data_IF_508085310473
#
_entry.id   IF_508085310473
#
_cell.length_a   1.000
_cell.length_b   1.000
_cell.length_c   1.000
_cell.angle_alpha   90.00
_cell.angle_beta   90.00
_cell.angle_gamma   90.00
#
_symmetry.space_group_name_H-M   'P 1'
#
loop_
_entity.id
_entity.type
_entity.pdbx_description
1 polymer ?
#
# COMPACT_ATOMS: atom_id res chain seq x y z
N UNK A 1 15.87 -12.65 8.56
CA UNK A 1 15.28 -11.42 8.12
C UNK A 1 14.84 -11.31 7.05
N UNK A 2 13.78 -11.00 6.33
CA UNK A 2 13.95 -10.45 4.98
C UNK A 2 13.96 -9.09 5.32
N UNK A 3 14.98 -8.77 4.02
CA UNK A 3 15.39 -7.07 3.96
C UNK A 3 13.88 -6.81 3.84
N UNK A 4 13.92 -5.69 4.60
CA UNK A 4 12.30 -4.82 4.48
C UNK A 4 12.35 -3.99 3.75
N UNK A 5 13.88 -3.08 2.87
CA UNK A 5 13.74 -2.42 1.62
C UNK A 5 13.20 -2.62 0.80
N UNK A 6 11.96 -2.08 0.14
CA UNK A 6 11.47 -1.98 -0.84
C UNK A 6 11.86 -0.92 -1.57
N UNK A 7 12.48 -0.95 -2.53
CA UNK A 7 12.55 0.36 -3.37
C UNK A 7 11.65 0.71 -4.58
N UNK A 8 10.94 1.96 -4.91
CA UNK A 8 10.42 2.19 -5.71
C UNK A 8 11.55 2.61 -6.57
N UNK A 9 11.06 1.38 -7.73
CA UNK A 9 11.55 1.98 -9.07
C UNK A 9 10.68 2.88 -9.72
N UNK A 10 12.06 3.77 -10.43
CA UNK A 10 11.42 5.47 -11.53
C UNK A 10 10.39 4.73 -12.07
N UNK A 11 10.44 3.73 -12.97
CA UNK A 11 9.28 3.17 -14.05
C UNK A 11 7.57 2.94 -13.45
N UNK A 12 8.57 2.25 -12.41
CA UNK A 12 7.00 2.21 -11.70
C UNK A 12 6.20 3.42 -11.32
N UNK A 13 7.04 4.02 -10.25
CA UNK A 13 6.48 5.33 -9.57
C UNK A 13 6.16 6.38 -10.61
N UNK A 14 6.46 6.38 -11.75
CA UNK A 14 5.93 7.14 -13.02
C UNK A 14 4.65 6.97 -13.52
N UNK A 15 4.39 5.35 -14.00
CA UNK A 15 3.09 4.65 -14.01
C UNK A 15 2.29 4.87 -13.13
N UNK A 16 2.66 4.85 -11.60
CA UNK A 16 1.86 5.18 -10.53
C UNK A 16 1.40 6.59 -10.50
N UNK A 17 1.94 7.62 -10.85
CA UNK A 17 1.76 8.61 -11.09
C UNK A 17 0.88 9.49 -12.16
N UNK A 18 0.84 8.66 -13.37
CA UNK A 18 -0.03 8.33 -14.43
C UNK A 18 -1.36 8.15 -13.94
N UNK A 19 -1.49 6.70 -13.30
CA UNK A 19 -2.36 6.17 -13.14
C UNK A 19 -3.06 7.03 -12.29
N UNK A 20 -2.40 7.82 -10.91
CA UNK A 20 -3.40 8.25 -9.96
C UNK A 20 -3.81 9.94 -10.59
N UNK A 21 -2.38 10.51 -11.42
CA UNK A 21 -2.78 11.61 -11.45
C UNK A 21 -1.41 12.64 -10.35
N UNK A 22 -1.49 12.41 -9.92
CA UNK A 22 -0.46 12.92 -8.95
C UNK A 22 0.80 12.07 -8.54
N UNK A 23 1.77 12.46 -7.46
CA UNK A 23 2.17 12.08 -6.51
C UNK A 23 1.65 12.36 -4.81
N UNK A 24 0.98 11.49 -4.56
CA UNK A 24 0.96 11.67 -3.01
C UNK A 24 1.28 10.29 -1.72
N UNK A 25 1.59 10.88 -0.71
CA UNK A 25 2.29 9.99 0.22
C UNK A 25 1.19 8.46 0.28
N UNK A 26 0.44 8.61 -0.05
CA UNK A 26 -1.55 7.85 0.25
C UNK A 26 -0.87 7.03 -0.86
N UNK A 27 -0.70 7.57 -2.15
CA UNK A 27 -0.19 6.53 -2.98
C UNK A 27 1.10 5.98 -3.05
N UNK A 28 2.06 6.18 -2.60
CA UNK A 28 3.49 6.01 -2.00
C UNK A 28 3.15 4.66 -1.06
N UNK A 29 2.79 5.03 -0.01
CA UNK A 29 2.11 4.07 1.32
C UNK A 29 1.54 2.73 0.23
N UNK A 30 0.69 2.88 -0.68
CA UNK A 30 -0.11 1.58 -0.99
C UNK A 30 0.93 1.03 -2.41
N UNK A 31 2.01 1.87 -2.66
CA UNK A 31 2.85 1.44 -3.69
C UNK A 31 4.09 0.08 -2.99
N UNK A 32 4.30 0.97 -1.77
CA UNK A 32 5.54 0.12 -0.28
C UNK A 32 4.47 -1.10 0.04
N UNK A 33 3.00 -1.08 0.20
CA UNK A 33 2.46 -2.04 1.36
C UNK A 33 2.30 -3.26 -0.11
N UNK A 34 2.06 -2.73 -1.34
CA UNK A 34 2.07 -3.56 -2.82
C UNK A 34 3.22 -4.45 -2.98
N UNK A 35 4.45 -4.09 -2.99
CA UNK A 35 6.27 -3.85 -3.49
C UNK A 35 6.10 -5.42 -2.02
N UNK A 36 6.08 -4.85 -0.61
CA UNK A 36 6.65 -6.06 -0.11
C UNK A 36 5.26 -7.26 0.05
N UNK A 37 4.22 -7.37 -0.56
CA UNK A 37 3.44 -8.08 -0.72
C UNK A 37 3.80 -9.49 -1.52
N UNK A 38 4.48 -8.24 -2.94
CA UNK A 38 5.22 -9.33 -3.76
C UNK A 38 6.23 -9.94 -3.51
N UNK A 39 7.10 -9.02 -2.64
CA UNK A 39 8.40 -9.90 -1.94
C UNK A 39 7.94 -11.13 -1.25
N UNK A 40 7.02 -11.27 -0.26
CA UNK A 40 6.55 -12.01 0.80
C UNK A 40 5.99 -12.75 0.25
N UNK A 41 5.08 -12.88 -0.73
CA UNK A 41 3.93 -13.72 -1.01
C UNK A 41 4.39 -14.36 -2.47
N UNK A 42 5.41 -13.11 -3.16
CA UNK A 42 5.72 -13.52 -4.17
C UNK A 42 4.15 -12.99 -5.46
N UNK A 43 5.35 -11.89 -6.32
CA UNK A 43 3.82 -11.77 -7.43
C UNK A 43 3.31 -12.46 -8.35
N UNK A 44 1.78 -12.31 -8.51
CA UNK A 44 0.59 -13.38 -9.23
C UNK A 44 -0.63 -12.94 -9.20
N UNK A 45 -0.99 -12.14 -10.67
CA UNK A 45 -1.57 -11.50 -11.08
C UNK A 45 -3.51 -11.78 -10.60
N UNK A 46 -3.31 -13.25 -10.59
CA UNK A 46 -5.07 -13.65 -10.36
C UNK A 46 -5.18 -14.88 -9.18
N UNK A 47 -3.81 -15.37 -8.36
CA UNK A 47 -4.24 -16.06 -7.38
C UNK A 47 -3.73 -14.78 -5.95
N UNK A 48 -3.15 -13.43 -6.07
CA UNK A 48 -3.18 -12.91 -4.97
C UNK A 48 -4.40 -12.34 -5.12
N UNK A 49 -4.95 -12.05 -3.46
CA UNK A 49 -6.25 -11.23 -3.25
C UNK A 49 -5.38 -10.38 -2.63
N UNK A 50 -6.57 -8.83 -2.17
CA UNK A 50 -6.17 -7.85 -1.12
C UNK A 50 -7.50 -7.35 -0.77
N UNK A 51 -7.37 -7.28 0.41
CA UNK A 51 -8.56 -6.81 1.06
C UNK A 51 -8.15 -5.57 1.78
N UNK A 52 -8.82 -4.51 1.12
CA UNK A 52 -7.96 -2.81 2.06
C UNK A 52 -9.36 -2.34 2.75
N UNK A 53 -9.15 -1.88 4.13
CA UNK A 53 -9.85 -1.16 4.10
C UNK A 53 -9.09 0.16 4.67
N UNK A 54 -10.03 0.58 4.89
CA UNK A 54 -9.75 2.42 4.40
C UNK A 54 -11.00 3.10 4.23
N UNK A 55 -11.09 5.14 4.33
CA UNK A 55 -11.73 5.96 4.10
C UNK A 55 -12.38 5.71 2.63
N UNK A 56 -13.68 5.72 2.31
CA UNK A 56 -13.80 5.64 0.86
C UNK A 56 -13.90 6.95 0.47
N UNK A 57 -12.99 7.77 0.80
CA UNK A 57 -12.76 9.64 0.28
C UNK A 57 -11.20 9.58 0.04
N UNK A 58 -10.81 10.31 -0.72
CA UNK A 58 -9.29 10.77 -1.26
C UNK A 58 -9.32 11.45 0.54
N UNK A 59 -7.80 11.76 0.95
CA UNK A 59 -6.52 11.35 0.47
C UNK A 59 -6.55 9.56 0.79
N UNK A 60 -7.23 9.00 1.50
CA UNK A 60 -6.92 7.76 2.03
C UNK A 60 -7.52 6.46 0.85
N UNK A 61 -8.20 6.95 0.47
CA UNK A 61 -8.35 5.71 -0.61
C UNK A 61 -7.47 6.12 -1.83
N UNK A 62 -6.80 6.96 -1.65
CA UNK A 62 -5.26 7.29 -2.87
C UNK A 62 -4.60 5.57 -2.60
N UNK A 63 -4.51 5.35 -1.11
CA UNK A 63 -3.28 4.26 -1.05
C UNK A 63 -3.79 2.68 -1.69
N UNK A 64 -5.49 2.47 -2.21
CA UNK A 64 -5.44 1.53 -3.04
C UNK A 64 -5.15 1.34 -4.13
N UNK A 65 -4.90 2.76 -4.81
CA UNK A 65 -4.22 2.67 -6.21
C UNK A 65 -3.34 2.50 -6.50
N UNK A 66 -1.59 2.84 -5.41
CA UNK A 66 -0.53 2.45 -4.96
C UNK A 66 -0.85 0.67 -5.00
N UNK A 67 -1.53 0.12 -4.62
CA UNK A 67 -1.68 -1.32 -4.25
C UNK A 67 -2.06 -1.95 -5.89
N UNK A 68 -2.90 -1.54 -6.16
CA UNK A 68 -3.46 -1.98 -7.39
C UNK A 68 -2.46 -1.65 -8.59
N UNK A 69 -1.52 -0.91 -8.43
CA UNK A 69 0.33 -0.78 -9.37
C UNK A 69 1.03 -1.81 -9.30
N UNK A 70 1.07 -1.26 -7.88
CA UNK A 70 2.50 -2.56 -7.59
C UNK A 70 2.04 -4.04 -7.58
N UNK A 71 1.10 -4.37 -7.34
CA UNK A 71 0.75 -6.29 -7.35
C UNK A 71 -0.06 -6.62 -7.97
N UNK A 72 -0.86 -5.67 -9.04
CA UNK A 72 -1.62 -6.08 -9.96
C UNK A 72 -3.35 -6.42 -9.77
N UNK A 73 -3.11 -6.90 -8.19
CA UNK A 73 -4.91 -6.74 -7.99
C UNK A 73 -5.61 -5.60 -7.84
N UNK A 74 -6.79 -6.01 -8.82
CA UNK A 74 -7.03 -4.27 -9.77
C UNK A 74 -8.77 -4.72 -9.39
N UNK A 75 -9.63 -3.63 -9.42
CA UNK A 75 -10.70 -4.01 -9.27
C UNK A 75 -11.65 -4.25 -10.33
N UNK A 76 -11.23 -4.12 -11.16
CA UNK A 76 -11.78 -4.69 -12.68
C UNK A 76 -11.98 -6.56 -12.47
N UNK A 77 -10.17 -6.85 -12.20
CA UNK A 77 -9.99 -8.18 -11.75
C UNK A 77 -10.95 -8.37 -10.63
N UNK A 78 -11.18 -7.46 -9.67
CA UNK A 78 -12.55 -8.21 -8.70
C UNK A 78 -11.21 -9.12 -7.67
N UNK A 79 -10.10 -8.91 -7.65
CA UNK A 79 -9.12 -9.69 -6.79
C UNK A 79 -8.59 -8.91 -5.59
N UNK A 80 -9.41 -6.94 -5.92
CA UNK A 80 -9.22 -6.46 -4.75
C UNK A 80 -10.35 -5.89 -4.16
N UNK A 81 -10.58 -5.70 -2.51
CA UNK A 81 -11.98 -5.73 -2.44
C UNK A 81 -11.46 -4.50 -1.31
N UNK A 82 -12.52 -3.42 -1.45
CA UNK A 82 -12.82 -2.03 -0.60
C UNK A 82 -13.59 -2.40 0.17
N UNK A 83 -13.32 -2.02 1.91
CA UNK A 83 -14.05 -2.02 3.05
C UNK A 83 -13.71 -0.50 3.68
N UNK A 84 -15.09 -0.36 4.26
CA UNK A 84 -14.93 0.96 4.85
C UNK A 84 -14.13 0.73 6.38
N UNK A 85 -13.56 1.63 6.71
CA UNK A 85 -12.46 1.68 8.19
C UNK A 85 -12.05 2.81 8.08
N UNK A 86 -11.83 3.18 9.85
CA UNK A 86 -11.21 4.38 10.28
C UNK A 86 -9.83 5.21 10.07
N UNK A 87 -8.99 3.47 10.03
CA UNK A 87 -7.74 3.98 9.90
C UNK A 87 -7.49 2.69 8.22
N UNK A 88 -6.05 2.70 7.88
CA UNK A 88 -5.31 2.04 7.14
C UNK A 88 -4.71 1.05 6.94
N UNK A 89 -5.98 -0.20 6.72
CA UNK A 89 -4.52 -1.55 7.03
C UNK A 89 -5.08 -2.64 5.62
N UNK A 90 -4.13 -3.54 4.97
CA UNK A 90 -4.43 -4.16 3.99
C UNK A 90 -3.84 -6.09 4.33
N UNK A 91 -4.73 -6.48 3.64
CA UNK A 91 -4.42 -7.83 4.36
C UNK A 91 -4.54 -8.41 3.01
N UNK A 92 -3.37 -8.93 2.18
CA UNK A 92 -2.71 -9.73 0.98
C UNK A 92 -3.04 -11.31 1.27
N UNK A 93 -3.70 -12.02 0.59
CA UNK A 93 -3.90 -13.42 0.57
C UNK A 93 -3.52 -14.07 -0.60
N UNK A 94 -2.38 -15.13 -0.66
CA UNK A 94 -2.38 -15.49 -1.69
C UNK A 94 -1.43 -17.39 -1.09
N UNK A 95 -2.15 -18.41 -1.47
CA UNK A 95 -1.97 -20.10 -1.92
C UNK A 95 -1.64 -20.35 -0.28
N UNK A 96 -2.95 -19.76 0.74
CA UNK A 96 -2.87 -20.12 2.46
C UNK A 96 -2.19 -19.04 3.15
N UNK A 97 -1.57 -18.04 2.28
CA UNK A 97 -0.28 -17.15 2.99
C UNK A 97 -1.24 -16.24 3.46
N UNK A 98 -1.31 -15.52 4.52
CA UNK A 98 -1.86 -13.97 4.97
C UNK A 98 -0.88 -13.28 5.44
N UNK A 99 -1.16 -12.09 4.57
CA UNK A 99 0.24 -10.72 4.95
C UNK A 99 -1.01 -9.62 5.71
N UNK A 100 -0.89 -9.57 6.40
CA UNK A 100 -1.89 -8.27 7.28
C UNK A 100 -0.89 -7.10 7.40
N UNK A 101 -1.15 -6.06 6.99
CA UNK A 101 -0.28 -4.80 7.66
C UNK A 101 -1.23 -3.40 7.63
N UNK A 102 -1.08 -2.57 8.94
CA UNK A 102 -1.46 -1.82 9.55
C UNK A 102 -0.80 -0.40 9.41
N UNK A 103 -1.17 0.28 8.91
CA UNK A 103 -0.89 1.56 8.54
C UNK A 103 -0.68 2.49 10.53
N UNK A 104 0.66 2.69 10.33
CA UNK A 104 0.86 2.90 12.20
C UNK A 104 0.44 4.63 12.43
N UNK A 105 -0.40 4.55 13.38
CA UNK A 105 -1.54 5.93 14.25
C UNK A 105 -0.21 6.96 13.77
N UNK A 106 1.02 7.02 14.39
CA UNK A 106 1.72 7.93 14.41
C UNK A 106 1.92 8.92 12.56
N UNK A 107 2.42 8.07 11.61
CA UNK A 107 2.20 8.41 10.41
C UNK A 107 0.89 8.76 9.66
N UNK A 108 -0.23 8.19 10.19
CA UNK A 108 -1.00 8.45 9.80
C UNK A 108 -1.62 10.63 10.37
N UNK A 109 -1.44 10.39 11.63
CA UNK A 109 -1.21 11.87 12.24
C UNK A 109 -0.14 12.80 11.51
N UNK A 110 1.31 12.48 10.96
CA UNK A 110 1.84 13.29 10.23
C UNK A 110 1.56 13.69 9.07
N UNK A 111 0.55 13.05 8.14
CA UNK A 111 -0.14 13.41 7.30
C UNK A 111 -1.57 14.11 7.44
N UNK A 112 -1.96 13.98 8.63
CA UNK A 112 -3.09 14.93 9.06
C UNK A 112 -2.67 16.26 8.98
N UNK A 113 -1.35 16.83 9.49
CA UNK A 113 -0.73 17.94 9.20
C UNK A 113 -0.55 18.58 8.18
N UNK A 114 -0.75 17.82 6.96
CA UNK A 114 -0.41 18.25 5.88
C UNK A 114 -1.05 19.31 5.36
N UNK A 115 -0.73 20.60 4.51
CA UNK A 115 -2.00 21.91 4.47
C UNK A 115 -2.10 22.57 2.79
N UNK A 116 -0.85 21.65 1.86
CA UNK A 116 -0.43 22.17 0.84
C UNK A 116 0.27 20.91 -0.37
N UNK A 117 -0.56 21.20 -1.80
CA UNK A 117 -0.06 20.70 -2.31
C UNK A 117 1.70 20.09 -2.40
N UNK A 118 2.72 21.00 -1.97
CA UNK A 118 4.12 20.69 -2.05
C UNK A 118 3.96 20.28 -0.45
N UNK A 119 3.14 20.55 0.34
CA UNK A 119 3.23 19.33 1.64
C UNK A 119 3.19 18.01 1.34
N UNK A 120 2.48 17.25 0.78
CA UNK A 120 2.11 15.89 0.10
C UNK A 120 3.19 15.98 -0.73
N UNK A 121 3.76 16.43 -1.49
CA UNK A 121 4.77 16.28 -2.65
C UNK A 121 6.10 15.00 -1.92
N UNK A 122 6.30 16.44 -0.59
CA UNK A 122 7.69 16.48 0.10
C UNK A 122 6.93 15.24 1.32
N UNK A 123 6.14 14.68 1.71
CA UNK A 123 5.46 13.48 2.29
C UNK A 123 5.63 12.41 1.68
N UNK A 124 5.45 12.72 0.43
CA UNK A 124 5.41 11.20 -0.88
C UNK A 124 6.62 10.86 -0.69
N UNK A 125 7.50 11.67 -1.08
CA UNK A 125 9.29 11.20 -0.76
C UNK A 125 10.08 11.10 0.64
N UNK A 126 9.37 11.66 1.48
CA UNK A 126 9.43 11.38 2.80
C UNK A 126 9.29 9.42 2.79
N UNK A 127 8.17 9.85 2.60
CA UNK A 127 7.54 8.14 3.15
C UNK A 127 7.98 7.46 2.12
N UNK A 128 8.57 7.68 0.80
CA UNK A 128 9.95 6.22 0.37
C UNK A 128 10.62 5.78 0.45
N UNK A 129 11.44 6.81 1.43
CA UNK A 129 12.43 6.62 2.34
C UNK A 129 12.72 5.89 3.04
N UNK A 130 11.83 5.68 3.77
CA UNK A 130 11.38 5.38 5.14
C UNK A 130 11.29 2.98 4.38
N UNK A 131 11.89 2.81 5.61
CA UNK A 131 11.16 1.09 5.23
C UNK A 131 10.06 0.71 5.85
N UNK A 132 9.31 -0.28 5.37
CA UNK A 132 7.67 -0.95 5.44
C UNK A 132 8.04 -0.78 6.85
N UNK A 133 8.70 -1.44 7.61
CA UNK A 133 8.68 -1.45 8.71
C UNK A 133 8.67 -0.01 10.25
N UNK A 134 8.66 1.11 9.32
CA UNK A 134 8.59 2.36 9.97
C UNK A 134 6.96 2.36 9.71
N UNK A 135 6.71 2.42 8.83
CA UNK A 135 5.18 2.57 8.24
C UNK A 135 4.23 1.75 8.70
N UNK A 136 4.36 0.00 8.84
CA UNK A 136 3.42 -0.55 8.89
C UNK A 136 3.82 -1.44 10.28
N UNK A 137 2.87 -1.40 11.30
CA UNK A 137 2.57 -2.75 11.85
C UNK A 137 2.51 -3.88 10.83
N UNK A 138 3.18 -5.17 11.20
CA UNK A 138 3.20 -6.59 9.97
C UNK A 138 3.02 -7.74 10.78
N UNK A 139 2.30 -8.68 10.30
CA UNK A 139 1.95 -9.98 10.55
C UNK A 139 2.00 -10.82 9.32
N UNK A 140 2.31 -12.29 9.58
CA UNK A 140 2.51 -13.12 8.36
C UNK A 140 1.71 -14.36 9.41
N UNK A 141 0.79 -15.39 8.30
CA UNK A 141 0.13 -16.07 9.24
C UNK A 141 -0.23 -17.09 7.98
N UNK A 142 -0.29 -18.37 8.20
CA UNK A 142 -0.29 -19.39 7.19
C UNK A 142 -1.91 -19.54 7.82
N UNK A 143 -2.99 -20.06 6.50
CA UNK A 143 -4.14 -21.02 7.11
C UNK A 143 -4.26 -22.00 7.44
N UNK A 144 -4.09 -22.75 8.44
CA UNK A 144 -3.84 -24.25 8.95
C UNK A 144 -5.41 -24.89 8.34
N UNK A 145 -5.15 -25.21 7.26
CA UNK A 145 -6.34 -26.53 6.64
C UNK A 145 -7.08 -27.09 7.79
#
# INVERSE_FOLDING_TARGET
MIEEDCEIRYDLLNDAVKFHGHLGPFLVLGLKAGLFANKVLGKDYFRMRAIVETKPNPPYSCFMDGIQVATGCTMGKGNIIAKNGESISVTFIKDGKILKMRLKESILEDFKAMSSEGDSERKALETMRRSVSELFDISIEEQKG
#
